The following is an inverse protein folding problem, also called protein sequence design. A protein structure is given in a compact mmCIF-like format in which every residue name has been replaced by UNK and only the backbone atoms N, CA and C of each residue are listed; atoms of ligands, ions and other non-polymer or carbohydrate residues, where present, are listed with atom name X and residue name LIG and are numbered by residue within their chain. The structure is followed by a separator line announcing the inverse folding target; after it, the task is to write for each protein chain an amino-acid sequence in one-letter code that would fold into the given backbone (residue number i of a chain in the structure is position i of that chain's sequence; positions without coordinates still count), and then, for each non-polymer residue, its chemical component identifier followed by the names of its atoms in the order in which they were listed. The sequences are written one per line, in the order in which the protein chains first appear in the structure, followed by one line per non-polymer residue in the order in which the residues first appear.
data_IF_003010103671
#
_entry.id   IF_003010103671
#
_cell.length_a   1.000
_cell.length_b   1.000
_cell.length_c   1.000
_cell.angle_alpha   90.00
_cell.angle_beta   90.00
_cell.angle_gamma   90.00
#
_symmetry.space_group_name_H-M   'P 1'
#
loop_
_entity.id
_entity.type
_entity.pdbx_description
1 polymer ?
#
# COMPACT_ATOMS: atom_id res chain seq x y z
N UNK A 1 31.92 9.57 4.15
CA UNK A 1 30.32 9.45 4.94
C UNK A 1 30.02 8.46 3.47
N UNK A 2 30.14 6.65 3.73
CA UNK A 2 29.61 5.79 2.50
C UNK A 2 27.75 6.55 2.13
N UNK A 3 28.00 6.71 0.65
CA UNK A 3 26.95 7.42 -0.09
C UNK A 3 26.08 6.42 -0.07
N UNK A 4 25.06 6.59 0.28
CA UNK A 4 23.77 5.54 0.53
C UNK A 4 23.09 5.04 -0.77
N UNK A 5 22.87 3.54 -1.16
CA UNK A 5 22.89 2.88 -2.08
C UNK A 5 21.54 3.32 -2.50
N UNK A 6 20.13 4.12 -2.22
CA UNK A 6 18.89 3.98 -2.35
C UNK A 6 19.36 5.30 -2.84
N UNK A 7 20.59 6.66 -2.93
CA UNK A 7 20.52 7.57 -3.64
C UNK A 7 20.90 7.62 -5.48
N UNK A 8 21.08 6.19 -5.70
CA UNK A 8 20.86 6.08 -6.91
C UNK A 8 19.27 5.59 -7.50
N UNK A 9 19.27 6.04 -8.87
CA UNK A 9 18.00 6.26 -9.34
C UNK A 9 17.41 4.47 -10.44
N UNK A 10 18.38 3.86 -10.33
CA UNK A 10 18.25 2.46 -10.91
C UNK A 10 19.25 1.28 -10.17
N UNK A 11 18.16 0.01 -10.51
CA UNK A 11 18.52 -1.00 -9.63
C UNK A 11 20.13 -1.31 -10.29
N UNK A 12 20.34 -1.15 -11.65
CA UNK A 12 22.16 -1.40 -11.93
C UNK A 12 22.82 -0.59 -11.43
N UNK A 13 22.52 0.48 -10.92
CA UNK A 13 23.87 1.22 -10.27
C UNK A 13 23.78 0.86 -8.46
N UNK A 14 22.91 0.68 -8.48
CA UNK A 14 22.41 -0.08 -6.56
C UNK A 14 23.16 -1.50 -6.85
N UNK A 15 22.93 -2.22 -7.62
CA UNK A 15 23.55 -3.28 -7.39
C UNK A 15 25.41 -3.50 -8.08
N UNK A 16 25.69 -2.96 -8.71
CA UNK A 16 27.28 -2.56 -9.11
C UNK A 16 27.46 -2.31 -7.88
N UNK A 17 27.16 -1.14 -6.97
CA UNK A 17 28.00 -0.69 -5.52
C UNK A 17 27.72 -1.50 -4.81
N UNK A 18 26.82 -2.45 -4.46
CA UNK A 18 25.77 -3.32 -3.56
C UNK A 18 27.68 -4.49 -3.66
N UNK A 19 27.13 -4.63 -4.73
CA UNK A 19 28.14 -6.33 -5.08
C UNK A 19 29.79 -5.84 -5.23
N UNK A 20 30.20 -4.37 -4.87
CA UNK A 20 31.73 -4.32 -4.53
C UNK A 20 31.71 -4.15 -2.99
N UNK A 21 30.43 -4.15 -2.25
CA UNK A 21 30.97 -4.13 -1.29
C UNK A 21 31.07 -5.75 -0.41
N UNK A 22 31.73 -5.74 0.75
CA UNK A 22 32.48 -6.70 1.29
C UNK A 22 31.11 -7.65 1.27
N UNK A 23 30.22 -7.15 2.19
CA UNK A 23 28.70 -7.91 2.15
C UNK A 23 28.42 -8.55 1.09
N UNK A 24 27.80 -7.44 0.05
CA UNK A 24 27.46 -8.07 -1.19
C UNK A 24 28.39 -8.86 -2.25
N UNK A 25 30.00 -8.83 -2.36
CA UNK A 25 30.56 -9.01 -3.31
C UNK A 25 30.28 -11.09 -3.72
N UNK A 26 29.71 -11.96 -1.77
CA UNK A 26 29.39 -13.68 -1.89
C UNK A 26 28.51 -13.65 -3.05
N UNK A 27 27.76 -12.48 -3.72
CA UNK A 27 26.44 -12.59 -4.13
C UNK A 27 26.70 -12.19 -5.59
N UNK A 28 27.82 -11.66 -6.20
CA UNK A 28 28.21 -11.66 -7.31
C UNK A 28 27.95 -12.89 -8.80
N UNK A 29 27.39 -13.61 -8.34
CA UNK A 29 27.40 -14.73 -9.67
C UNK A 29 25.42 -14.80 -9.42
N UNK A 30 24.87 -14.05 -8.38
CA UNK A 30 23.35 -14.21 -9.14
C UNK A 30 23.00 -12.75 -10.03
N UNK A 31 21.83 -13.61 -10.91
CA UNK A 31 21.16 -12.93 -11.71
C UNK A 31 20.82 -11.54 -10.75
N UNK A 32 20.80 -10.60 -12.08
CA UNK A 32 20.39 -9.15 -11.03
C UNK A 32 19.36 -9.08 -11.11
N UNK A 33 18.12 -9.56 -11.53
CA UNK A 33 16.53 -9.44 -11.52
C UNK A 33 16.48 -10.55 -10.00
N UNK A 34 16.71 -11.56 -9.67
CA UNK A 34 17.04 -12.10 -8.95
C UNK A 34 17.11 -11.50 -7.22
N UNK A 35 18.32 -10.69 -7.29
CA UNK A 35 18.81 -9.78 -6.35
C UNK A 35 17.76 -8.85 -6.07
N UNK A 36 17.87 -7.84 -7.24
CA UNK A 36 16.59 -6.37 -7.42
C UNK A 36 15.43 -7.37 -6.48
N UNK A 37 14.92 -8.28 -6.92
CA UNK A 37 13.62 -9.09 -6.44
C UNK A 37 13.79 -8.74 -4.80
N UNK A 38 14.85 -9.41 -4.16
CA UNK A 38 15.30 -10.07 -3.24
C UNK A 38 15.62 -8.37 -1.77
N UNK A 39 16.39 -7.89 -2.41
CA UNK A 39 16.48 -6.94 -1.81
C UNK A 39 15.35 -5.39 -2.03
N UNK A 40 14.26 -5.38 -2.66
CA UNK A 40 13.47 -4.70 -2.74
C UNK A 40 12.96 -4.18 -1.34
N UNK A 41 12.22 -5.28 -0.46
CA UNK A 41 11.82 -4.83 1.24
C UNK A 41 12.88 -3.86 1.70
N UNK A 42 14.73 -4.12 1.52
CA UNK A 42 15.24 -2.88 2.14
C UNK A 42 16.00 -1.82 1.77
N UNK A 43 15.88 -1.69 0.50
CA UNK A 43 15.33 -0.46 -0.48
C UNK A 43 14.17 0.46 -0.30
N UNK A 44 12.94 -0.22 -0.10
CA UNK A 44 11.94 0.16 0.32
C UNK A 44 12.07 1.01 1.64
N UNK A 45 12.41 0.33 2.49
CA UNK A 45 12.52 1.14 3.61
C UNK A 45 13.46 1.82 3.72
N UNK A 46 14.29 2.01 3.57
CA UNK A 46 15.21 3.25 3.29
C UNK A 46 15.20 3.92 2.61
N UNK A 47 14.19 3.91 1.44
CA UNK A 47 13.72 5.15 0.63
C UNK A 47 12.79 5.70 1.47
N UNK A 48 11.74 5.13 1.98
CA UNK A 48 10.74 5.35 3.26
C UNK A 48 11.23 6.31 4.14
N UNK A 49 12.31 5.63 4.92
CA UNK A 49 13.01 6.34 5.84
C UNK A 49 13.97 8.04 5.34
N UNK A 50 14.18 7.52 4.17
CA UNK A 50 15.04 8.85 3.72
C UNK A 50 13.86 9.91 3.65
N UNK A 51 12.90 9.44 3.17
CA UNK A 51 11.75 10.72 3.15
C UNK A 51 11.05 11.15 4.16
N UNK A 52 10.78 10.30 5.13
CA UNK A 52 9.27 10.26 6.14
C UNK A 52 10.08 10.46 7.51
N UNK A 53 11.26 9.55 7.77
CA UNK A 53 11.76 9.39 9.14
C UNK A 53 13.37 9.91 9.25
N UNK A 54 13.84 10.88 8.60
CA UNK A 54 15.49 11.15 8.18
C UNK A 54 16.72 11.02 9.38
N UNK A 55 15.46 11.29 10.72
CA UNK A 55 16.25 11.64 11.62
C UNK A 55 16.69 9.94 12.47
N UNK A 56 15.95 8.89 12.01
CA UNK A 56 16.53 7.50 12.28
C UNK A 56 17.81 7.14 11.61
N UNK A 57 18.33 7.97 10.63
CA UNK A 57 19.35 7.61 10.11
C UNK A 57 21.10 7.85 10.91
N UNK A 58 20.94 8.69 11.80
CA UNK A 58 21.41 9.21 12.74
C UNK A 58 21.90 8.99 13.85
N UNK A 59 20.77 7.56 13.98
CA UNK A 59 20.90 6.20 15.21
C UNK A 59 22.27 5.70 14.88
N UNK A 60 22.64 5.17 15.83
CA UNK A 60 24.09 4.19 15.93
C UNK A 60 23.75 2.82 15.97
N UNK A 61 21.76 2.58 16.06
CA UNK A 61 21.28 1.47 16.20
C UNK A 61 19.79 1.46 15.63
N UNK A 62 19.43 0.80 14.93
CA UNK A 62 17.94 0.71 14.71
C UNK A 62 17.33 -0.42 14.90
N UNK A 63 15.93 -0.47 15.69
CA UNK A 63 15.39 -1.57 16.34
C UNK A 63 14.03 -2.09 15.25
N UNK A 64 14.00 -2.72 14.34
CA UNK A 64 12.80 -2.82 13.22
C UNK A 64 11.87 -4.09 13.61
N UNK A 65 10.54 -3.36 13.41
CA UNK A 65 9.79 -4.51 13.27
C UNK A 65 8.74 -4.90 12.06
N UNK A 66 9.17 -5.80 11.28
CA UNK A 66 7.99 -6.18 10.34
C UNK A 66 7.30 -6.59 10.64
N UNK A 67 5.99 -5.65 10.31
CA UNK A 67 4.49 -6.08 10.62
C UNK A 67 3.56 -7.02 9.38
N UNK A 68 2.83 -7.40 9.91
CA UNK A 68 2.31 -8.63 9.13
C UNK A 68 2.88 -9.68 8.05
N UNK A 69 4.24 -10.04 8.74
CA UNK A 69 4.65 -10.90 7.81
C UNK A 69 4.58 -12.01 7.54
N UNK A 70 4.57 -12.54 5.99
CA UNK A 70 3.73 -14.13 6.05
C UNK A 70 4.96 -14.66 5.08
N UNK A 71 4.49 -15.92 4.28
CA UNK A 71 5.30 -16.88 3.39
C UNK A 71 5.39 -15.88 2.25
N UNK A 72 6.38 -14.98 2.27
CA UNK A 72 6.69 -13.76 0.99
C UNK A 72 7.52 -13.23 0.53
N UNK A 73 7.77 -12.11 0.06
CA UNK A 73 9.41 -11.33 -0.47
C UNK A 73 9.83 -10.55 0.77
N UNK A 74 8.66 -10.75 1.89
CA UNK A 74 9.01 -9.62 3.33
C UNK A 74 9.80 -10.82 4.26
N UNK A 75 9.69 -11.84 4.04
CA UNK A 75 10.26 -13.34 4.82
C UNK A 75 11.24 -14.15 3.92
N UNK A 76 11.39 -13.64 2.32
CA UNK A 76 12.64 -14.60 1.61
C UNK A 76 14.17 -14.55 2.32
N UNK A 77 13.94 -15.76 2.34
CA UNK A 77 15.67 -16.35 2.91
C UNK A 77 15.14 -16.14 4.30
N UNK A 78 14.16 -16.66 5.30
CA UNK A 78 13.61 -15.77 6.48
C UNK A 78 14.10 -14.85 6.50
N UNK A 79 14.31 -13.43 5.82
CA UNK A 79 14.03 -12.37 6.02
C UNK A 79 15.67 -11.86 6.26
N UNK A 80 16.93 -12.89 5.82
CA UNK A 80 18.35 -12.33 6.03
C UNK A 80 18.33 -10.79 4.97
N UNK A 81 17.79 -11.25 4.02
CA UNK A 81 17.80 -9.63 3.94
C UNK A 81 17.84 -8.25 4.18
N UNK A 82 17.20 -8.39 5.06
CA UNK A 82 17.65 -7.42 6.09
C UNK A 82 18.75 -7.02 7.15
N UNK A 83 19.30 -8.05 6.62
CA UNK A 83 21.09 -7.42 7.58
C UNK A 83 21.55 -6.54 6.61
N UNK A 84 21.60 -6.06 5.06
CA UNK A 84 21.79 -5.43 4.22
C UNK A 84 21.25 -3.85 4.37
N UNK A 85 20.19 -3.63 5.37
CA UNK A 85 19.91 -2.44 5.55
C UNK A 85 20.68 -1.18 5.72
N UNK A 86 21.91 -1.42 6.35
CA UNK A 86 22.81 -0.40 7.07
C UNK A 86 23.38 0.09 5.47
N UNK A 87 23.83 -0.18 4.39
CA UNK A 87 24.56 -0.40 3.27
C UNK A 87 23.63 0.67 2.98
N UNK A 88 22.22 0.20 2.60
CA UNK A 88 21.19 0.79 1.93
C UNK A 88 21.28 2.22 2.66
N UNK A 89 21.28 2.46 3.69
CA UNK A 89 20.84 3.81 4.62
C UNK A 89 22.12 4.48 4.24
N UNK A 90 23.46 4.00 4.35
CA UNK A 90 24.67 4.31 3.76
C UNK A 90 25.77 4.59 4.83
N UNK A 91 24.99 3.69 6.08
CA UNK A 91 25.81 3.78 7.78
C UNK A 91 25.93 2.34 7.63
N UNK A 92 27.48 1.52 7.17
CA UNK A 92 27.84 0.18 7.31
C UNK A 92 28.06 -0.36 8.63
N UNK A 93 28.53 0.81 9.19
CA UNK A 93 28.61 0.44 10.92
C UNK A 93 27.62 0.34 11.89
N UNK A 94 26.22 0.66 11.64
CA UNK A 94 24.56 0.84 12.04
C UNK A 94 24.64 -0.54 12.52
N UNK A 95 23.65 -0.75 13.94
CA UNK A 95 23.61 -2.02 14.05
C UNK A 95 22.10 -2.32 13.73
N UNK A 96 21.41 -3.48 12.98
CA UNK A 96 20.15 -3.21 12.66
C UNK A 96 19.38 -4.45 13.50
N UNK A 97 18.57 -4.01 13.83
CA UNK A 97 18.14 -5.72 15.03
C UNK A 97 16.82 -5.63 14.35
N UNK A 98 15.73 -6.89 13.43
CA UNK A 98 14.42 -6.68 12.73
C UNK A 98 13.63 -7.47 13.46
N UNK A 99 12.80 -8.01 13.72
CA UNK A 99 11.80 -8.39 14.51
C UNK A 99 10.83 -9.09 13.33
N UNK A 100 10.65 -9.92 12.38
CA UNK A 100 9.81 -10.41 11.75
C UNK A 100 8.31 -10.83 12.77
N UNK A 101 7.20 -9.85 12.24
CA UNK A 101 6.14 -10.28 13.28
C UNK A 101 4.77 -10.44 12.58
N UNK A 102 3.67 -11.45 12.68
CA UNK A 102 2.84 -11.65 11.88
C UNK A 102 2.37 -13.07 11.56
N UNK A 103 1.05 -13.43 11.81
CA UNK A 103 0.19 -14.88 11.95
C UNK A 103 0.43 -15.42 10.98
N UNK A 104 1.03 -15.40 9.85
CA UNK A 104 1.63 -15.75 8.57
C UNK A 104 2.59 -16.36 8.63
N UNK A 105 3.28 -16.52 9.85
CA UNK A 105 4.54 -17.26 9.55
C UNK A 105 4.57 -18.20 10.70
N UNK A 106 3.20 -18.65 11.16
CA UNK A 106 2.57 -20.11 11.54
C UNK A 106 2.43 -21.44 10.30
N UNK A 107 3.12 -22.34 10.15
CA UNK A 107 3.09 -23.09 9.20
C UNK A 107 1.61 -24.11 9.31
N UNK A 108 1.18 -23.52 10.37
CA UNK A 108 -0.16 -24.28 10.60
C UNK A 108 -1.64 -23.22 10.04
N UNK A 109 -1.07 -22.15 9.86
CA UNK A 109 -1.99 -21.24 9.56
C UNK A 109 -2.01 -20.88 7.69
N UNK A 110 -3.06 -21.35 7.31
CA UNK A 110 -3.23 -21.40 5.61
C UNK A 110 -2.99 -19.91 5.50
N UNK A 111 -2.25 -20.02 4.04
CA UNK A 111 -1.79 -18.71 3.99
C UNK A 111 -3.29 -17.67 3.41
N UNK A 112 -3.39 -17.10 4.45
CA UNK A 112 -4.88 -15.98 4.56
C UNK A 112 -4.68 -14.62 3.39
N UNK A 113 -2.86 -14.42 3.10
CA UNK A 113 -2.44 -13.68 2.12
C UNK A 113 -2.41 -13.99 0.91
N UNK A 114 -3.46 -13.64 0.09
CA UNK A 114 -3.92 -13.85 -1.32
C UNK A 114 -4.36 -14.76 -1.64
N UNK A 115 -5.41 -15.75 -2.36
CA UNK A 115 -5.92 -16.98 -2.84
C UNK A 115 -4.93 -16.58 -3.64
N UNK A 116 -4.87 -18.14 -3.69
CA UNK A 116 -4.16 -19.18 -5.41
C UNK A 116 -3.21 -18.05 -6.26
N UNK A 117 -2.84 -16.75 -5.74
CA UNK A 117 -2.02 -15.94 -6.80
C UNK A 117 -0.82 -16.13 -7.18
N UNK A 118 -0.12 -16.29 -6.16
CA UNK A 118 1.47 -16.17 -5.64
C UNK A 118 2.03 -17.71 -5.52
N UNK A 119 1.77 -18.72 -6.09
CA UNK A 119 3.01 -19.62 -6.86
C UNK A 119 3.95 -19.38 -7.03
N UNK A 120 5.05 -18.54 -6.26
CA UNK A 120 6.14 -18.58 -6.05
C UNK A 120 6.46 -19.47 -4.45
N UNK A 121 5.90 -20.60 -4.57
CA UNK A 121 6.80 -21.93 -3.72
C UNK A 121 7.72 -20.83 -3.69
N UNK A 122 9.06 -20.47 -2.80
CA UNK A 122 10.19 -19.80 -3.25
C UNK A 122 10.73 -21.57 -2.96
N UNK A 123 10.92 -22.72 -3.86
CA UNK A 123 11.55 -23.29 -4.34
C UNK A 123 13.09 -23.31 -3.76
N UNK A 124 13.31 -23.49 -3.09
CA UNK A 124 14.29 -23.31 -2.07
C UNK A 124 15.46 -22.81 -2.72
N UNK A 125 15.51 -21.65 -3.08
CA UNK A 125 16.47 -20.91 -3.81
C UNK A 125 17.74 -21.67 -3.90
N UNK A 126 18.25 -21.29 -5.15
CA UNK A 126 20.01 -21.37 -4.70
C UNK A 126 20.83 -20.58 -3.72
N UNK A 127 19.53 -19.33 -3.68
CA UNK A 127 20.05 -17.97 -2.89
C UNK A 127 20.26 -18.48 -1.52
N UNK A 128 19.30 -18.98 -0.59
CA UNK A 128 19.30 -20.25 0.59
C UNK A 128 20.34 -19.98 1.46
N UNK A 129 20.87 -20.90 0.16
CA UNK A 129 22.80 -21.31 0.87
C UNK A 129 23.57 -20.22 0.97
N UNK A 130 23.44 -19.43 -0.21
CA UNK A 130 24.47 -18.41 0.46
C UNK A 130 24.19 -17.42 1.54
N UNK A 131 22.64 -17.33 1.55
CA UNK A 131 22.47 -16.36 3.12
C UNK A 131 22.49 -16.81 4.18
N UNK A 132 23.10 -18.52 4.06
CA UNK A 132 22.78 -19.26 5.14
C UNK A 132 23.61 -18.63 6.35
N UNK A 133 25.03 -17.92 6.07
CA UNK A 133 25.92 -17.64 6.97
C UNK A 133 25.29 -16.02 7.41
N UNK A 134 24.52 -15.82 7.26
CA UNK A 134 23.75 -14.20 7.74
C UNK A 134 22.81 -15.00 8.75
N UNK A 135 22.83 -14.07 9.97
CA UNK A 135 21.84 -14.40 10.98
C UNK A 135 19.78 -14.12 10.77
N UNK A 136 19.52 -14.87 10.84
CA UNK A 136 17.67 -14.64 10.47
C UNK A 136 17.35 -13.97 11.81
N UNK A 137 16.55 -12.64 11.32
CA UNK A 137 15.92 -12.10 12.40
C UNK A 137 15.05 -13.07 13.12
N UNK A 138 14.36 -13.14 14.25
CA UNK A 138 13.52 -13.89 14.97
C UNK A 138 12.05 -13.54 14.52
N UNK A 139 11.28 -14.28 14.67
CA UNK A 139 10.35 -14.58 13.61
C UNK A 139 9.06 -14.74 15.41
N UNK A 140 7.86 -14.25 15.13
CA UNK A 140 7.16 -13.98 15.79
C UNK A 140 5.37 -14.73 15.07
N UNK A 141 5.02 -16.08 15.36
CA UNK A 141 3.96 -15.91 14.55
C UNK A 141 2.27 -15.07 15.54
N UNK A 142 2.50 -14.28 15.77
CA UNK A 142 1.58 -13.31 16.61
C UNK A 142 1.08 -12.09 15.62
N UNK A 143 -0.03 -11.89 16.53
CA UNK A 143 -0.59 -10.42 15.53
C UNK A 143 0.10 -9.19 16.36
N UNK A 144 0.20 -8.07 15.41
CA UNK A 144 0.89 -7.14 16.14
C UNK A 144 0.96 -6.39 17.30
N UNK A 145 -0.81 -6.23 17.74
CA UNK A 145 -1.13 -6.08 19.70
C UNK A 145 -0.21 -7.25 20.28
N UNK A 146 -0.30 -8.77 19.85
CA UNK A 146 0.27 -9.72 20.94
C UNK A 146 1.50 -9.75 20.74
N UNK A 147 2.35 -9.24 20.01
CA UNK A 147 3.61 -9.26 19.84
C UNK A 147 4.31 -7.78 20.64
N UNK A 148 3.53 -6.55 20.87
CA UNK A 148 3.48 -5.43 21.68
C UNK A 148 3.71 -5.56 22.84
N UNK A 149 2.32 -6.27 23.23
CA UNK A 149 2.53 -6.55 24.63
C UNK A 149 3.19 -7.63 25.02
N UNK A 150 3.45 -8.46 24.49
CA UNK A 150 4.41 -9.09 24.64
C UNK A 150 6.48 -8.76 25.32
N UNK A 151 6.25 -7.75 24.39
CA UNK A 151 7.83 -6.76 23.85
C UNK A 151 7.60 -5.49 25.17
N UNK A 152 6.51 -5.65 25.55
CA UNK A 152 6.65 -4.37 26.93
C UNK A 152 7.19 -3.66 27.67
N UNK A 153 8.21 -4.83 28.08
CA UNK A 153 9.59 -4.41 29.34
C UNK A 153 10.56 -4.08 28.24
N UNK A 154 10.52 -4.04 26.96
CA UNK A 154 11.40 -3.82 25.71
C UNK A 154 11.23 -2.13 25.43
N UNK A 155 12.55 -1.16 24.89
CA UNK A 155 11.95 -0.13 24.23
C UNK A 155 11.11 -0.12 23.28
N UNK A 156 10.40 0.61 22.74
CA UNK A 156 10.04 1.14 21.79
C UNK A 156 10.52 0.76 20.34
N UNK A 157 10.09 -0.14 19.25
CA UNK A 157 10.94 -0.29 18.12
C UNK A 157 11.02 1.65 17.66
N UNK A 158 12.15 1.57 16.88
CA UNK A 158 12.39 3.14 16.30
C UNK A 158 11.46 2.63 14.84
N UNK A 159 11.09 1.42 14.41
CA UNK A 159 10.03 2.03 13.48
C UNK A 159 9.29 0.55 13.30
N UNK A 160 7.82 0.80 13.08
CA UNK A 160 7.49 -0.52 12.40
C UNK A 160 6.63 -0.66 10.99
N UNK A 161 7.48 -1.27 9.89
CA UNK A 161 7.20 -1.35 8.32
C UNK A 161 6.28 -2.30 8.37
N UNK A 162 5.10 -2.11 7.81
CA UNK A 162 3.97 -3.23 7.08
C UNK A 162 4.03 -2.86 5.56
N UNK A 163 4.61 -3.95 5.17
CA UNK A 163 4.47 -4.42 3.15
C UNK A 163 2.87 -5.27 3.52
N UNK A 164 2.41 -3.84 2.63
CA UNK A 164 0.84 -4.75 1.93
C UNK A 164 -0.02 -4.96 2.95
N UNK A 165 -0.65 -3.98 3.67
CA UNK A 165 -1.76 -4.61 4.87
C UNK A 165 -2.49 -5.03 4.59
N UNK A 166 -3.21 -5.07 3.36
CA UNK A 166 -4.95 -5.51 3.11
C UNK A 166 -5.59 -4.95 3.95
N UNK A 167 -5.97 -3.44 4.74
CA UNK A 167 -6.81 -3.39 5.77
C UNK A 167 -8.09 -3.93 5.74
N UNK A 168 -8.79 -3.68 4.35
CA UNK A 168 -10.11 -3.99 3.51
C UNK A 168 -10.45 -5.72 4.09
N UNK A 169 -9.42 -6.31 4.05
CA UNK A 169 -9.71 -8.09 4.36
C UNK A 169 -9.34 -8.19 5.98
N UNK A 170 -8.34 -7.43 6.40
CA UNK A 170 -7.53 -7.74 7.08
C UNK A 170 -8.08 -6.49 8.58
N UNK A 171 -9.52 -5.27 8.73
CA UNK A 171 -9.72 -4.60 9.18
C UNK A 171 -9.57 -5.31 10.68
N UNK A 172 -10.39 -6.01 11.18
CA UNK A 172 -10.56 -6.60 12.43
C UNK A 172 -9.46 -6.97 13.07
N UNK A 173 -8.41 -7.48 12.59
CA UNK A 173 -7.21 -7.70 13.24
C UNK A 173 -6.17 -5.93 14.06
N UNK A 174 -6.11 -5.38 12.25
CA UNK A 174 -5.37 -4.02 12.04
C UNK A 174 -5.86 -2.88 13.31
N UNK A 175 -7.25 -3.33 12.97
CA UNK A 175 -7.56 -1.69 13.74
C UNK A 175 -8.74 -2.46 14.83
N UNK A 176 -9.70 -3.20 14.59
CA UNK A 176 -10.48 -3.65 15.38
C UNK A 176 -9.94 -4.49 16.68
N UNK A 177 -8.83 -4.90 16.85
CA UNK A 177 -7.92 -5.52 17.09
C UNK A 177 -6.96 -4.57 18.25
N UNK A 178 -6.88 -3.44 17.46
CA UNK A 178 -5.66 -2.63 18.48
C UNK A 178 -5.09 -3.29 18.19
N UNK A 179 -3.98 -3.23 17.01
CA UNK A 179 -3.30 -3.81 17.08
C UNK A 179 -1.94 -2.54 16.17
N UNK A 180 -2.38 -1.44 15.24
CA UNK A 180 -2.53 -0.17 14.94
C UNK A 180 -2.23 0.48 16.21
N UNK A 181 -3.45 0.51 16.86
CA UNK A 181 -3.22 1.39 17.88
C UNK A 181 -2.02 1.31 19.11
N UNK A 182 -1.98 -0.09 19.05
CA UNK A 182 -0.87 -0.64 20.10
C UNK A 182 0.60 -0.23 19.94
N UNK A 183 1.05 0.22 18.60
CA UNK A 183 2.19 1.21 18.17
C UNK A 183 2.23 2.68 17.92
N UNK A 184 1.19 3.14 17.40
CA UNK A 184 0.96 4.47 16.92
C UNK A 184 0.60 5.63 18.75
N UNK A 185 0.12 4.30 19.42
CA UNK A 185 0.29 5.37 21.14
C UNK A 185 1.48 5.74 21.86
N UNK A 186 2.15 4.38 20.96
CA UNK A 186 3.66 4.76 21.68
C UNK A 186 4.51 6.03 20.89
N UNK A 187 4.13 6.56 20.17
CA UNK A 187 4.88 7.63 19.04
C UNK A 187 5.40 6.92 18.09
N UNK A 188 5.49 5.32 18.05
CA UNK A 188 6.87 4.60 16.94
C UNK A 188 6.23 5.38 15.65
N UNK A 189 7.28 5.45 14.92
CA UNK A 189 6.62 6.05 13.43
C UNK A 189 5.71 4.35 12.64
N UNK A 190 5.23 4.86 11.42
CA UNK A 190 4.71 3.58 10.95
C UNK A 190 5.03 3.87 9.64
N UNK A 191 5.48 3.32 8.83
CA UNK A 191 6.05 3.02 7.38
C UNK A 191 4.65 1.78 6.61
N UNK A 192 4.25 1.98 5.62
CA UNK A 192 3.62 1.47 4.77
C UNK A 192 3.90 0.77 3.24
N UNK A 193 3.63 0.25 3.03
CA UNK A 193 3.90 -0.14 1.41
C UNK A 193 3.02 -0.65 0.49
N UNK A 194 2.27 0.03 -0.24
CA UNK A 194 1.05 -0.66 -1.53
C UNK A 194 1.63 -1.07 -2.78
N UNK A 195 1.03 -2.20 -3.40
CA UNK A 195 0.98 -2.61 -4.87
C UNK A 195 1.11 -1.63 -5.79
N UNK A 196 0.27 -0.32 -5.47
CA UNK A 196 -0.16 0.62 -6.68
C UNK A 196 -0.27 1.37 -5.77
N UNK A 197 -0.64 2.83 -6.70
CA UNK A 197 -1.82 3.98 -5.95
C UNK A 197 -2.86 3.76 -5.63
N UNK A 198 -3.74 2.81 -6.67
CA UNK A 198 -4.85 2.31 -6.26
C UNK A 198 -5.23 1.78 -5.12
N UNK A 199 -4.27 0.69 -4.81
CA UNK A 199 -4.48 -0.16 -3.39
C UNK A 199 -4.15 1.00 -2.39
N UNK A 200 -3.18 2.11 -1.99
CA UNK A 200 -2.81 2.66 -1.49
C UNK A 200 -4.26 3.86 -1.05
N UNK A 201 -4.85 4.16 -2.04
CA UNK A 201 -6.44 4.78 -1.97
C UNK A 201 -7.03 4.44 -0.94
N UNK A 202 -7.83 2.97 -1.59
CA UNK A 202 -8.34 2.20 -0.77
C UNK A 202 -7.96 1.56 0.61
N UNK A 203 -6.42 1.43 0.94
CA UNK A 203 -5.71 1.41 2.62
C UNK A 203 -6.28 2.98 3.13
N UNK A 204 -6.24 3.96 2.09
CA UNK A 204 -6.24 5.47 3.26
C UNK A 204 -7.63 5.21 3.24
N UNK A 205 -8.82 5.17 2.82
CA UNK A 205 -9.98 4.96 2.55
C UNK A 205 -10.74 4.52 4.02
N UNK A 206 -10.01 2.68 3.84
CA UNK A 206 -10.41 2.04 5.40
C UNK A 206 -10.04 2.52 6.50
N UNK A 207 -8.85 3.05 6.29
CA UNK A 207 -8.41 3.86 7.77
C UNK A 207 -8.99 4.84 8.19
N UNK A 208 -9.63 5.68 7.04
CA UNK A 208 -10.44 7.07 7.46
C UNK A 208 -11.56 6.67 8.16
N UNK A 209 -12.39 5.95 7.53
CA UNK A 209 -13.39 4.93 8.20
C UNK A 209 -13.35 4.58 9.52
N UNK A 210 -12.23 4.08 10.21
CA UNK A 210 -11.66 3.89 11.22
C UNK A 210 -11.27 5.24 12.23
N UNK A 211 -11.40 6.48 11.44
CA UNK A 211 -11.17 7.73 12.24
C UNK A 211 -9.19 7.71 12.27
N UNK A 212 -9.19 7.11 11.50
CA UNK A 212 -6.69 7.25 11.43
C UNK A 212 -7.00 8.01 10.07
N UNK A 213 -5.72 8.71 10.62
CA UNK A 213 -5.01 9.72 9.61
C UNK A 213 -4.22 9.53 8.52
N UNK A 214 -4.32 9.33 7.71
CA UNK A 214 -2.74 8.86 6.68
C UNK A 214 -2.32 10.10 5.82
N UNK A 215 -0.79 9.86 6.19
CA UNK A 215 0.34 11.10 5.45
C UNK A 215 -0.32 11.29 3.71
N UNK A 216 -0.79 12.00 3.15
CA UNK A 216 -1.61 11.84 1.71
C UNK A 216 0.15 12.29 0.42
N UNK A 217 0.86 12.27 1.48
CA UNK A 217 2.58 12.37 0.74
C UNK A 217 2.49 11.10 0.15
N UNK A 218 2.37 10.52 -0.42
CA UNK A 218 3.53 9.26 -1.21
C UNK A 218 4.80 9.19 -1.82
N UNK A 219 5.00 8.24 -2.15
CA UNK A 219 6.71 7.92 -2.95
C UNK A 219 6.33 6.91 -3.65
N UNK A 220 6.58 7.09 -5.24
CA UNK A 220 6.61 6.32 -5.92
C UNK A 220 8.19 5.13 -5.71
N UNK A 221 8.07 3.81 -5.14
CA UNK A 221 9.11 3.42 -5.19
C UNK A 221 9.75 2.69 -6.45
N UNK A 222 10.99 3.63 -6.77
CA UNK A 222 11.73 2.85 -7.77
C UNK A 222 12.31 1.51 -7.67
N UNK A 223 12.46 1.29 -6.19
CA UNK A 223 13.37 -0.48 -6.84
C UNK A 223 11.97 -1.17 -6.22
N UNK A 224 10.81 -0.98 -6.49
CA UNK A 224 9.72 -1.82 -6.11
C UNK A 224 9.99 -3.35 -7.33
N UNK A 225 9.43 -4.94 -6.90
CA UNK A 225 9.78 -5.40 -6.93
C UNK A 225 8.64 -6.10 -8.01
N UNK A 226 8.61 -5.95 -9.21
CA UNK A 226 7.57 -6.42 -10.38
C UNK A 226 7.20 -7.92 -10.27
N UNK A 227 5.70 -8.38 -9.63
CA UNK A 227 4.98 -9.36 -9.53
C UNK A 227 4.86 -9.88 -10.76
N UNK A 228 5.01 -10.59 -11.49
CA UNK A 228 5.07 -11.54 -12.96
C UNK A 228 4.15 -11.02 -13.29
N UNK A 229 4.08 -10.48 -14.81
CA UNK A 229 3.11 -10.84 -15.65
C UNK A 229 1.62 -10.57 -15.44
N UNK A 230 1.13 -10.17 -14.47
CA UNK A 230 -0.88 -9.83 -14.25
C UNK A 230 -1.52 -9.12 -15.47
N UNK A 231 -2.42 -8.64 -14.96
CA UNK A 231 -3.43 -7.86 -16.02
C UNK A 231 -2.99 -6.09 -15.39
N UNK A 232 -2.80 -5.98 -14.17
CA UNK A 232 -2.31 -5.02 -13.53
C UNK A 232 -0.71 -4.27 -13.70
N UNK A 233 -0.02 -3.65 -13.49
CA UNK A 233 1.40 -3.38 -12.87
C UNK A 233 0.92 -3.07 -11.03
N UNK A 234 0.52 -4.12 -11.02
CA UNK A 234 1.03 -4.54 -9.24
C UNK A 234 2.74 -4.94 -9.10
N UNK A 235 3.07 -3.95 -8.19
CA UNK A 235 4.57 -4.42 -8.18
C UNK A 235 5.05 -4.24 -6.60
N UNK A 236 5.26 -5.54 -6.01
CA UNK A 236 5.91 -5.15 -4.16
C UNK A 236 6.00 -3.69 -4.33
N UNK A 237 5.72 -3.17 -3.02
CA UNK A 237 6.01 -2.19 -2.34
C UNK A 237 6.39 -0.81 -3.31
N UNK A 238 5.16 -1.44 -4.03
CA UNK A 238 5.30 0.28 -5.00
C UNK A 238 5.06 1.89 -4.32
N UNK A 239 4.04 1.67 -3.99
CA UNK A 239 3.73 2.85 -3.41
C UNK A 239 4.02 2.87 -2.19
N UNK A 240 5.05 3.59 -1.53
CA UNK A 240 5.24 3.92 0.18
C UNK A 240 4.80 5.40 0.64
N UNK A 241 4.24 5.49 1.99
CA UNK A 241 3.54 5.98 2.52
C UNK A 241 3.59 5.87 3.92
N UNK A 242 2.99 6.68 4.78
CA UNK A 242 3.12 6.83 6.31
C UNK A 242 1.60 6.56 6.68
N UNK A 243 1.30 6.29 8.15
CA UNK A 243 0.16 6.86 8.89
C UNK A 243 0.97 7.81 9.98
N UNK A 244 -0.37 9.05 10.20
CA UNK A 244 0.29 10.18 10.97
C UNK A 244 -0.42 8.89 12.70
N UNK A 245 0.80 9.59 13.41
CA UNK A 245 0.60 9.50 14.68
C UNK A 245 -0.69 9.57 15.48
N UNK A 246 -1.66 10.46 14.82
CA UNK A 246 -2.66 10.62 15.74
C UNK A 246 -3.78 9.53 15.52
N UNK A 247 -4.20 9.35 16.92
CA UNK A 247 -4.90 8.13 17.37
C UNK A 247 -6.45 8.46 17.62
N UNK A 248 -7.41 7.70 16.75
CA UNK A 248 -8.98 7.59 16.80
C UNK A 248 -9.20 8.30 18.11
N UNK A 249 -10.46 8.78 18.51
CA UNK A 249 -10.83 9.37 19.86
C UNK A 249 -10.97 7.35 20.73
N UNK A 250 -11.63 6.58 19.77
CA UNK A 250 -12.15 5.25 20.17
C UNK A 250 -11.48 4.36 18.94
N UNK A 251 -11.72 3.32 19.48
CA UNK A 251 -11.58 1.71 18.87
C UNK A 251 -13.07 2.04 18.29
N UNK A 252 -13.39 2.26 17.62
CA UNK A 252 -14.27 2.05 17.18
C UNK A 252 -15.09 1.43 15.97
N UNK A 253 -15.58 0.42 15.73
CA UNK A 253 -16.28 -0.38 14.48
C UNK A 253 -16.74 0.44 13.69
N UNK A 254 -15.84 0.11 12.22
CA UNK A 254 -16.63 0.86 10.98
C UNK A 254 -18.15 0.67 11.56
N UNK A 255 -18.47 2.21 10.96
CA UNK A 255 -20.12 1.81 10.82
C UNK A 255 -20.20 1.11 9.28
N UNK A 256 -21.58 0.24 9.86
CA UNK A 256 -21.59 -0.59 8.76
C UNK A 256 -22.10 -0.29 7.55
N UNK A 257 -22.44 0.85 7.25
CA UNK A 257 -22.71 1.64 6.08
C UNK A 257 -21.26 2.09 5.22
N UNK A 258 -20.41 2.58 6.29
CA UNK A 258 -19.08 2.44 5.67
C UNK A 258 -18.32 1.71 5.08
N UNK A 259 -18.33 0.25 5.80
CA UNK A 259 -17.56 -1.10 5.12
C UNK A 259 -18.68 -1.30 4.02
N UNK A 260 -19.87 -0.95 4.11
CA UNK A 260 -20.62 -1.54 2.76
C UNK A 260 -20.20 -0.29 1.47
N UNK A 261 -19.76 1.15 1.66
CA UNK A 261 -19.03 1.74 1.06
C UNK A 261 -17.66 1.25 0.36
N UNK A 262 -16.71 0.73 1.54
CA UNK A 262 -15.74 0.51 0.87
C UNK A 262 -15.73 -0.81 0.19
N UNK A 263 -16.80 -2.08 0.37
CA UNK A 263 -16.63 -3.13 -0.09
C UNK A 263 -17.29 -3.03 -1.59
N UNK A 264 -18.16 -2.15 -1.59
CA UNK A 264 -19.24 -1.58 -2.99
C UNK A 264 -18.09 -1.10 -4.10
N UNK A 265 -17.34 -0.11 -3.73
CA UNK A 265 -16.43 0.46 -4.36
C UNK A 265 -14.81 -1.17 -4.79
N UNK A 266 -14.82 -1.53 -3.80
CA UNK A 266 -13.69 -3.08 -4.18
C UNK A 266 -14.37 -3.44 -5.06
N UNK A 267 -15.14 -3.87 -5.08
CA UNK A 267 -16.36 -5.13 -6.10
C UNK A 267 -16.21 -4.08 -7.21
N UNK A 268 -16.76 -3.03 -7.82
CA UNK A 268 -16.75 -2.29 -8.53
C UNK A 268 -15.38 -2.09 -9.63
N UNK A 269 -14.32 -1.99 -8.73
CA UNK A 269 -12.81 -2.03 -9.11
C UNK A 269 -11.99 -3.61 -10.37
N UNK A 270 -13.36 -3.81 -9.30
CA UNK A 270 -12.45 -5.60 -9.77
C UNK A 270 -13.01 -5.68 -11.11
N UNK A 271 -14.64 -5.63 -11.11
CA UNK A 271 -15.54 -5.53 -11.68
C UNK A 271 -14.86 -4.82 -13.36
N UNK A 272 -14.59 -3.27 -13.36
CA UNK A 272 -14.41 -2.41 -14.28
C UNK A 272 -12.93 -3.24 -14.58
N UNK A 273 -11.86 -3.43 -13.62
CA UNK A 273 -10.35 -4.19 -14.20
C UNK A 273 -10.61 -5.33 -15.31
N UNK A 274 -11.68 -6.38 -14.72
CA UNK A 274 -12.14 -7.15 -15.56
C UNK A 274 -12.33 -7.20 -16.94
N UNK A 275 -12.89 -5.63 -17.29
CA UNK A 275 -13.86 -5.16 -18.16
C UNK A 275 -12.39 -4.23 -18.88
N UNK A 276 -11.04 -4.30 -18.79
CA UNK A 276 -10.04 -3.66 -19.31
C UNK A 276 -10.31 -1.92 -19.03
N UNK A 277 -10.77 -1.29 -17.89
CA UNK A 277 -11.26 0.37 -17.87
C UNK A 277 -9.60 0.16 -16.97
N UNK A 278 -9.04 1.22 -17.89
CA UNK A 278 -7.78 1.08 -17.52
C UNK A 278 -8.18 2.40 -16.00
N UNK A 279 -7.37 2.15 -14.84
CA UNK A 279 -7.76 2.59 -13.74
C UNK A 279 -6.94 4.32 -13.26
N UNK A 280 -6.29 5.18 -14.17
CA UNK A 280 -5.85 5.88 -14.07
C UNK A 280 -6.77 7.51 -13.75
N UNK A 281 -8.13 7.02 -13.78
CA UNK A 281 -9.50 7.44 -13.43
C UNK A 281 -10.06 7.86 -12.46
N UNK A 282 -8.98 7.03 -11.64
CA UNK A 282 -10.15 6.92 -10.15
C UNK A 282 -9.63 8.48 -9.24
N UNK A 283 -8.61 9.24 -10.22
CA UNK A 283 -8.57 10.58 -9.37
C UNK A 283 -9.52 11.75 -10.31
N UNK A 284 -9.78 10.94 -10.80
CA UNK A 284 -10.76 11.76 -11.69
C UNK A 284 -12.56 11.35 -10.94
N UNK A 285 -12.94 10.29 -10.93
CA UNK A 285 -13.59 9.65 -10.38
C UNK A 285 -14.61 10.28 -9.35
N UNK A 286 -16.42 10.62 -9.19
CA UNK A 286 -16.55 11.26 -8.29
C UNK A 286 -15.60 13.16 -8.19
N UNK A 287 -14.66 13.43 -9.07
CA UNK A 287 -14.35 14.64 -9.80
C UNK A 287 -15.24 15.57 -9.98
N UNK A 288 -15.04 17.31 -10.29
CA UNK A 288 -15.51 17.75 -11.04
C UNK A 288 -14.33 17.85 -12.02
N UNK A 289 -15.17 18.64 -13.63
CA UNK A 289 -14.13 19.25 -14.50
C UNK A 289 -15.22 20.25 -14.85
N UNK A 290 -14.49 21.17 -15.11
CA UNK A 290 -15.22 22.55 -15.69
C UNK A 290 -14.84 22.81 -17.57
N UNK A 291 -16.00 22.59 -18.31
CA UNK A 291 -15.96 22.95 -19.72
C UNK A 291 -16.33 24.02 -20.13
N UNK A 292 -16.15 24.87 -21.35
CA UNK A 292 -17.19 25.48 -22.29
C UNK A 292 -18.64 25.36 -22.16
N UNK A 293 -18.72 23.87 -21.97
CA UNK A 293 -20.64 23.58 -21.46
C UNK A 293 -21.12 23.50 -19.83
N UNK A 294 -20.22 23.73 -19.42
CA UNK A 294 -20.92 23.59 -17.68
C UNK A 294 -20.08 22.64 -16.97
N UNK A 295 -20.18 23.05 -15.81
CA UNK A 295 -19.64 22.14 -14.58
C UNK A 295 -19.84 20.59 -14.74
N UNK A 296 -19.39 19.47 -14.40
CA UNK A 296 -19.53 18.17 -14.89
C UNK A 296 -18.97 17.52 -13.47
N UNK A 297 -19.65 16.61 -12.72
CA UNK A 297 -19.43 15.27 -12.42
C UNK A 297 -19.09 14.29 -12.73
N UNK A 298 -17.54 13.50 -12.88
CA UNK A 298 -17.39 12.31 -13.78
C UNK A 298 -17.56 11.23 -13.27
N UNK A 299 -18.33 10.33 -13.89
CA UNK A 299 -18.75 8.87 -13.81
C UNK A 299 -17.81 7.99 -14.04
N UNK A 300 -17.86 6.46 -13.04
CA UNK A 300 -16.92 5.62 -13.48
C UNK A 300 -16.81 5.35 -14.66
N UNK A 301 -18.25 5.08 -15.48
CA UNK A 301 -18.52 4.51 -16.80
C UNK A 301 -17.94 5.70 -18.11
N UNK A 302 -17.27 6.42 -17.72
CA UNK A 302 -16.71 7.97 -18.05
C UNK A 302 -17.97 8.68 -18.73
N UNK A 303 -19.40 8.63 -17.77
CA UNK A 303 -20.67 9.78 -18.43
C UNK A 303 -19.86 10.85 -17.42
N UNK A 304 -20.12 11.79 -17.99
CA UNK A 304 -20.63 13.38 -17.22
C UNK A 304 -22.19 13.65 -16.86
N UNK A 305 -22.31 14.05 -15.74
CA UNK A 305 -23.28 14.57 -15.19
C UNK A 305 -22.99 16.03 -15.08
N UNK A 306 -23.88 17.38 -15.57
CA UNK A 306 -24.12 18.24 -15.44
C UNK A 306 -24.66 18.67 -14.23
N UNK A 307 -23.97 19.57 -13.38
CA UNK A 307 -24.41 19.79 -11.49
C UNK A 307 -24.88 20.55 -11.91
N UNK A 308 -25.78 21.41 -12.92
CA UNK A 308 -27.01 22.44 -12.75
C UNK A 308 -27.65 21.71 -13.02
N UNK A 309 -27.87 20.84 -14.31
CA UNK A 309 -29.21 20.44 -14.93
C UNK A 309 -29.30 19.15 -14.83
N UNK A 310 -28.63 17.58 -14.10
CA UNK A 310 -28.27 16.79 -14.03
C UNK A 310 -28.41 16.05 -15.22
N UNK A 311 -27.92 16.67 -16.69
CA UNK A 311 -28.27 15.73 -17.94
C UNK A 311 -26.74 15.21 -17.66
N UNK A 312 -27.50 13.85 -18.60
CA UNK A 312 -26.09 12.66 -18.50
C UNK A 312 -25.20 12.46 -20.16
N UNK A 313 -23.59 12.81 -19.73
CA UNK A 313 -23.59 12.82 -21.02
C UNK A 313 -22.32 11.55 -21.23
N UNK A 314 -22.52 11.09 -22.82
CA UNK A 314 -21.55 10.61 -23.08
C UNK A 314 -20.37 11.28 -23.54
N UNK A 315 -19.50 11.31 -23.66
CA UNK A 315 -18.16 11.86 -24.20
C UNK A 315 -17.23 11.64 -25.06
N UNK A 316 -17.68 11.54 -26.63
CA UNK A 316 -17.37 11.26 -27.57
C UNK A 316 -15.81 11.46 -27.95
N UNK A 317 -15.50 12.59 -27.64
CA UNK A 317 -14.22 13.50 -27.39
C UNK A 317 -13.99 14.61 -26.45
N UNK A 318 -12.72 15.72 -26.31
CA UNK A 318 -12.84 16.64 -25.30
C UNK A 318 -13.56 17.70 -25.03
N UNK A 319 -14.37 17.63 -26.35
CA UNK A 319 -15.40 18.81 -26.92
C UNK A 319 -16.74 18.93 -27.72
N UNK A 320 -17.08 17.00 -27.19
CA UNK A 320 -18.53 16.80 -27.72
C UNK A 320 -19.10 16.02 -26.61
N UNK A 321 -20.05 16.22 -26.14
CA UNK A 321 -20.94 15.81 -24.94
C UNK A 321 -22.07 15.32 -25.74
N UNK A 322 -22.50 14.00 -26.13
CA UNK A 322 -23.54 13.30 -26.53
C UNK A 322 -24.72 13.10 -24.88
N UNK A 323 -25.95 14.11 -25.16
CA UNK A 323 -26.77 13.56 -24.27
C UNK A 323 -27.51 12.28 -24.26
N UNK A 324 -27.46 11.55 -23.45
CA UNK A 324 -27.85 10.19 -23.60
C UNK A 324 -29.57 10.12 -23.16
N UNK A 325 -29.97 11.20 -22.77
CA UNK A 325 -31.67 11.29 -22.33
C UNK A 325 -31.77 10.64 -21.25
N UNK A 326 -30.91 10.75 -20.49
CA UNK A 326 -31.01 10.06 -19.10
C UNK A 326 -30.62 11.51 -17.75
N UNK A 327 -31.70 11.76 -16.70
CA UNK A 327 -31.33 12.82 -16.28
C UNK A 327 -31.20 12.41 -14.36
N UNK A 328 -29.91 12.79 -13.46
CA UNK A 328 -29.91 12.54 -12.24
C UNK A 328 -31.42 13.76 -11.65
N UNK A 329 -31.98 13.42 -10.67
CA UNK A 329 -32.84 13.79 -9.97
C UNK A 329 -32.40 15.12 -9.51
N UNK A 330 -32.41 16.37 -9.13
CA UNK A 330 -31.98 17.48 -7.75
C UNK A 330 -31.39 16.43 -6.93
N UNK A 331 -32.71 16.44 -6.33
CA UNK A 331 -31.97 15.86 -4.90
C UNK A 331 -31.19 14.86 -4.70
N UNK A 332 -30.73 13.94 -6.02
CA UNK A 332 -29.89 13.14 -5.48
C UNK A 332 -28.26 14.06 -5.92
N UNK A 333 -28.63 14.96 -7.01
CA UNK A 333 -27.56 15.63 -7.05
C UNK A 333 -27.20 16.30 -5.88
N UNK A 334 -27.99 17.49 -5.26
CA UNK A 334 -27.96 18.05 -3.67
C UNK A 334 -27.24 16.68 -2.72
N UNK A 335 -27.18 15.46 -3.19
CA UNK A 335 -26.47 14.60 -1.97
C UNK A 335 -24.80 14.41 -2.03
N UNK A 336 -24.26 15.44 -3.47
CA UNK A 336 -23.47 15.16 -4.21
C UNK A 336 -21.95 15.71 -2.80
N UNK A 337 -21.34 15.30 -2.44
CA UNK A 337 -19.92 15.70 -1.06
C UNK A 337 -19.33 16.28 -1.94
N UNK A 338 -19.30 17.23 -2.52
CA UNK A 338 -18.23 18.72 -3.12
C UNK A 338 -17.44 19.05 -2.41
N UNK A 339 -17.43 19.07 -0.79
CA UNK A 339 -16.66 19.61 0.04
C UNK A 339 -16.21 18.41 0.77
N UNK A 340 -16.20 17.09 0.43
CA UNK A 340 -15.59 16.09 1.13
C UNK A 340 -13.95 15.99 1.13
N UNK A 341 -13.27 16.00 1.97
CA UNK A 341 -12.22 15.85 2.38
C UNK A 341 -11.07 14.83 1.60
N UNK A 342 -12.47 13.69 1.74
CA UNK A 342 -11.95 12.66 1.14
C UNK A 342 -12.52 11.71 -0.68
N UNK A 343 -12.02 11.92 -1.20
CA UNK A 343 -12.21 11.43 -2.49
C UNK A 343 -13.40 10.00 -2.83
N UNK A 344 -13.35 9.40 -1.40
CA UNK A 344 -13.95 8.32 -0.81
C UNK A 344 -15.83 8.63 -1.47
N UNK A 345 -16.21 9.93 -0.87
CA UNK A 345 -17.77 9.95 -0.64
C UNK A 345 -18.26 10.17 -2.25
N UNK A 346 -17.56 11.17 -2.89
CA UNK A 346 -17.72 11.28 -4.09
C UNK A 346 -17.23 9.96 -5.20
N UNK A 347 -16.18 9.34 -4.79
CA UNK A 347 -16.57 8.03 -5.57
C UNK A 347 -17.65 7.07 -5.21
N UNK A 348 -17.97 6.91 -4.47
CA UNK A 348 -19.31 6.38 -3.29
C UNK A 348 -20.47 6.58 -4.60
N UNK A 349 -20.68 8.29 -4.28
CA UNK A 349 -21.86 8.91 -4.66
C UNK A 349 -21.69 8.39 -6.43
N UNK A 350 -20.70 8.03 -7.15
CA UNK A 350 -20.43 8.17 -8.61
C UNK A 350 -20.81 6.71 -8.90
N UNK A 351 -20.51 5.85 -8.15
CA UNK A 351 -20.67 4.27 -8.53
C UNK A 351 -22.35 4.19 -8.30
N UNK A 352 -22.79 4.43 -7.36
CA UNK A 352 -24.26 4.12 -6.89
C UNK A 352 -25.10 5.34 -8.45
N UNK A 353 -24.71 6.35 -8.43
CA UNK A 353 -25.23 7.62 -9.45
C UNK A 353 -25.34 6.17 -10.57
N UNK A 354 -23.82 5.92 -11.40
CA UNK A 354 -23.69 4.79 -12.38
C UNK A 354 -24.49 4.16 -12.72
N UNK A 355 -24.55 3.07 -11.76
CA UNK A 355 -25.17 1.91 -11.13
C UNK A 355 -27.01 2.49 -11.71
N UNK A 356 -27.47 3.47 -11.44
CA UNK A 356 -28.87 3.46 -11.58
C UNK A 356 -29.15 4.43 -12.74
N UNK A 357 -27.85 5.33 -13.16
CA UNK A 357 -28.29 5.68 -14.93
C UNK A 357 -28.06 3.95 -15.88
N UNK A 358 -27.21 3.25 -15.60
CA UNK A 358 -26.90 2.05 -16.36
C UNK A 358 -28.53 1.57 -16.43
N UNK A 359 -28.74 1.37 -15.23
CA UNK A 359 -30.59 0.60 -15.77
C UNK A 359 -31.46 1.70 -15.68
N UNK A 360 -31.64 2.92 -15.62
CA UNK A 360 -32.29 4.10 -16.70
C UNK A 360 -31.90 3.79 -17.86
N UNK A 361 -31.24 3.61 -18.08
CA UNK A 361 -30.88 3.83 -19.88
C UNK A 361 -30.85 2.38 -20.63
N UNK A 362 -31.45 0.80 -20.01
CA UNK A 362 -32.12 -0.02 -20.16
C UNK A 362 -30.37 -0.75 -20.93
N UNK A 363 -29.36 -0.56 -20.61
CA UNK A 363 -28.47 -0.68 -21.07
C UNK A 363 -27.60 -2.24 -20.31
#
# INVERSE_FOLDING_TARGET
MTKSLTSHKEWRYVLRDFLRSSQGRALANYPSDALSYALAPVASISLWMDEFAPALKEQSALDIVIAGAAHGMDTLDDGRWYQFLPLFLGKPDMQVTVDLVGKGLDSNVPEVFGGNAFPLEPKKSTMSAKMAHLEAPPRFPLTLGEYMAARAHRPAPDLVFIFHPGFIINSNSWIAGGDLRSVLSLGTPVGLASYGEEEHMQEVWVLAAHGYQANLKVIQNRFAANLHKQVLPSAFAHTLWKLDNALPEADAPIAEEDLDKVKTFDKWMYDAMQKGVVLPFLKAFGGTTKTKHGDFIILPNMKLVDKASGKVYNPSNAEKFNDIGVRVEQALLDTYPESSLFDFDRAYWAINVAAWIDQASGA
#
